data_IF_860823068430
#
_entry.id   IF_860823068430
#
_cell.length_a   1.000
_cell.length_b   1.000
_cell.length_c   1.000
_cell.angle_alpha   90.00
_cell.angle_beta   90.00
_cell.angle_gamma   90.00
#
_symmetry.space_group_name_H-M   'P 1'
#
loop_
_entity.id
_entity.type
_entity.pdbx_description
1 polymer ?
#
# COMPACT_ATOMS: atom_id res chain seq x y z
N UNK A 1 -12.52 -17.97 -28.59
CA UNK A 1 -12.81 -17.17 -29.75
C UNK A 1 -13.59 -15.50 -29.92
N UNK A 2 -12.57 -14.54 -29.47
CA UNK A 2 -12.77 -13.03 -29.20
C UNK A 2 -14.05 -12.80 -30.60
N UNK A 3 -15.49 -12.21 -30.20
CA UNK A 3 -15.91 -11.38 -31.51
C UNK A 3 -15.68 -10.03 -31.67
N UNK A 4 -15.14 -9.64 -32.62
CA UNK A 4 -14.92 -8.28 -33.01
C UNK A 4 -15.96 -7.22 -33.40
N UNK A 5 -15.82 -5.87 -32.68
CA UNK A 5 -17.07 -5.27 -33.19
C UNK A 5 -16.53 -4.67 -34.24
N UNK A 6 -17.77 -4.53 -35.17
CA UNK A 6 -17.71 -3.35 -36.43
C UNK A 6 -17.39 -1.73 -36.42
N UNK A 7 -16.35 -1.57 -36.80
CA UNK A 7 -16.13 0.06 -37.43
C UNK A 7 -16.99 -0.09 -38.21
N UNK A 8 -18.15 0.73 -37.77
CA UNK A 8 -19.34 2.05 -38.58
C UNK A 8 -18.56 3.11 -39.15
N UNK A 9 -17.62 3.44 -40.14
CA UNK A 9 -17.80 5.06 -40.16
C UNK A 9 -19.25 5.70 -40.79
N UNK A 10 -18.67 6.78 -40.03
CA UNK A 10 -20.23 7.90 -40.12
C UNK A 10 -19.28 9.08 -40.91
N UNK A 11 -19.48 10.20 -41.27
CA UNK A 11 -19.30 11.17 -42.28
C UNK A 11 -19.29 12.41 -41.48
N UNK A 12 -17.97 12.77 -41.55
CA UNK A 12 -17.65 14.04 -41.21
C UNK A 12 -18.34 15.26 -41.30
N UNK A 13 -19.06 16.00 -40.65
CA UNK A 13 -19.84 17.56 -40.91
C UNK A 13 -19.10 18.01 -39.61
N UNK A 14 -18.75 19.21 -40.11
CA UNK A 14 -17.98 20.39 -39.24
C UNK A 14 -19.33 20.87 -38.85
N UNK A 15 -19.20 21.57 -37.79
CA UNK A 15 -19.71 22.61 -37.07
C UNK A 15 -19.20 22.58 -35.08
N UNK A 16 -18.56 23.57 -34.61
CA UNK A 16 -18.73 25.07 -33.41
C UNK A 16 -18.51 24.09 -32.58
N UNK A 17 -17.67 24.35 -31.77
CA UNK A 17 -17.23 24.20 -30.06
C UNK A 17 -18.57 24.17 -29.29
N UNK A 18 -18.44 23.63 -28.15
CA UNK A 18 -17.65 23.76 -26.96
C UNK A 18 -17.17 22.50 -25.92
N UNK A 19 -15.99 22.59 -26.01
CA UNK A 19 -15.06 22.02 -24.49
C UNK A 19 -16.11 21.18 -23.95
N UNK A 20 -16.33 19.57 -24.13
CA UNK A 20 -16.80 18.79 -23.25
C UNK A 20 -15.74 17.40 -22.96
N UNK A 21 -15.09 18.38 -21.99
CA UNK A 21 -14.27 17.37 -20.87
C UNK A 21 -15.16 15.80 -20.61
N UNK A 22 -14.64 14.74 -21.60
CA UNK A 22 -14.74 13.65 -21.33
C UNK A 22 -13.87 13.32 -20.62
N UNK A 23 -14.31 13.73 -18.98
CA UNK A 23 -13.78 13.36 -17.95
C UNK A 23 -13.61 12.01 -17.92
N UNK A 24 -12.46 11.25 -18.06
CA UNK A 24 -11.86 10.07 -17.65
C UNK A 24 -12.71 9.76 -16.15
N UNK A 25 -13.27 8.77 -16.14
CA UNK A 25 -13.85 8.16 -15.05
C UNK A 25 -12.89 7.48 -14.88
N UNK A 26 -11.50 7.49 -14.61
CA UNK A 26 -11.05 6.77 -14.17
C UNK A 26 -10.97 6.25 -12.50
N UNK A 27 -11.97 5.54 -12.38
CA UNK A 27 -12.27 5.11 -11.00
C UNK A 27 -10.61 4.37 -10.67
N UNK A 28 -10.04 4.98 -10.53
CA UNK A 28 -8.90 4.69 -10.01
C UNK A 28 -9.10 4.00 -8.16
N UNK A 29 -9.26 3.23 -8.42
CA UNK A 29 -10.38 2.16 -7.11
C UNK A 29 -8.91 2.94 -6.48
N UNK A 30 -8.92 3.41 -5.32
CA UNK A 30 -8.22 3.79 -4.58
C UNK A 30 -7.10 2.66 -4.10
N UNK A 31 -6.34 2.33 -4.74
CA UNK A 31 -5.44 1.26 -4.46
C UNK A 31 -4.49 0.87 -3.26
N UNK A 32 -4.81 2.17 -2.19
CA UNK A 32 -4.12 2.40 -1.03
C UNK A 32 -5.17 1.96 -0.26
N UNK A 33 -7.02 2.15 -0.24
CA UNK A 33 -7.99 1.46 0.46
C UNK A 33 -7.76 1.11 1.74
N UNK A 34 -7.29 -0.08 1.78
CA UNK A 34 -6.79 -0.81 2.16
C UNK A 34 -5.98 -0.65 3.32
N UNK A 35 -5.32 0.50 3.02
CA UNK A 35 -4.09 1.04 3.96
C UNK A 35 -4.78 1.69 5.13
N UNK A 36 -5.91 2.34 5.03
CA UNK A 36 -6.57 2.99 6.24
C UNK A 36 -8.28 2.29 7.11
N UNK A 37 -8.38 0.72 6.19
CA UNK A 37 -9.51 0.27 6.55
C UNK A 37 -8.97 -0.87 8.20
N UNK A 38 -9.57 -0.97 8.84
CA UNK A 38 -9.26 -1.93 9.90
C UNK A 38 -10.23 -2.90 10.84
N UNK A 39 -11.34 -2.60 9.89
CA UNK A 39 -12.59 -3.48 10.76
C UNK A 39 -12.37 -5.14 9.90
N UNK A 40 -13.07 -6.16 10.18
CA UNK A 40 -13.00 -7.39 9.73
C UNK A 40 -14.33 -7.80 8.92
N UNK A 41 -15.04 -6.57 8.24
CA UNK A 41 -16.19 -7.04 7.04
C UNK A 41 -15.28 -7.44 6.39
N UNK A 42 -16.02 -7.99 5.38
CA UNK A 42 -15.16 -8.44 3.63
C UNK A 42 -14.78 -7.68 2.88
N UNK A 43 -15.88 -6.09 2.62
CA UNK A 43 -14.80 -5.14 2.01
C UNK A 43 -13.58 -4.83 2.47
N UNK A 44 -13.55 -4.87 3.97
CA UNK A 44 -12.21 -4.07 4.57
C UNK A 44 -10.94 -5.36 4.12
N UNK A 45 -11.41 -6.43 4.66
CA UNK A 45 -10.56 -7.52 4.52
C UNK A 45 -10.12 -7.63 2.65
N UNK A 46 -10.97 -7.59 1.71
CA UNK A 46 -10.75 -7.80 0.22
C UNK A 46 -9.85 -6.34 -0.14
N UNK A 47 -10.13 -5.09 0.35
CA UNK A 47 -9.27 -3.92 0.31
C UNK A 47 -7.88 -4.32 0.51
N UNK A 48 -7.87 -4.85 1.64
CA UNK A 48 -6.29 -4.76 2.23
C UNK A 48 -5.59 -5.70 1.64
N UNK A 49 -6.38 -6.97 1.02
CA UNK A 49 -5.53 -7.90 -0.10
C UNK A 49 -5.50 -7.72 -1.48
N UNK A 50 -6.11 -6.56 -1.49
CA UNK A 50 -6.17 -6.13 -3.19
C UNK A 50 -5.08 -4.53 -2.98
N UNK A 51 -5.02 -3.91 -1.73
CA UNK A 51 -3.94 -3.14 -1.88
C UNK A 51 -2.72 -3.63 -1.48
N UNK A 52 -2.45 -4.89 -0.58
CA UNK A 52 -1.09 -5.82 -0.60
C UNK A 52 -0.82 -6.48 -1.43
N UNK A 53 -1.46 -6.86 -2.32
CA UNK A 53 -1.29 -7.61 -4.01
C UNK A 53 -0.67 -6.15 -4.67
N UNK A 54 -0.87 -5.11 -5.19
CA UNK A 54 -0.65 -4.29 -5.55
C UNK A 54 0.52 -3.75 -4.85
N UNK A 55 0.90 -3.41 -3.94
CA UNK A 55 2.03 -3.02 -3.20
C UNK A 55 3.27 -4.16 -3.30
N UNK A 56 2.74 -5.33 -3.48
CA UNK A 56 3.58 -6.53 -3.59
C UNK A 56 4.09 -6.50 -5.40
N UNK A 57 3.17 -6.10 -6.14
CA UNK A 57 3.04 -6.39 -7.78
C UNK A 57 3.99 -4.83 -8.26
N UNK A 58 4.32 -3.86 -7.40
CA UNK A 58 4.98 -2.65 -7.31
C UNK A 58 6.80 -3.17 -7.77
N UNK A 59 7.06 -3.00 -8.82
CA UNK A 59 8.85 -3.40 -8.96
C UNK A 59 9.74 -2.21 -8.88
N UNK A 60 9.02 -1.22 -8.54
CA UNK A 60 10.11 0.47 -8.49
C UNK A 60 9.85 0.33 -6.52
N UNK A 61 8.72 -0.58 -6.48
CA UNK A 61 8.66 -0.33 -4.55
C UNK A 61 8.74 1.17 -4.11
N UNK A 62 7.74 1.99 -4.57
CA UNK A 62 7.69 3.29 -4.83
C UNK A 62 7.08 3.87 -3.16
N UNK A 63 6.72 2.70 -2.80
CA UNK A 63 5.78 3.00 -1.50
C UNK A 63 6.53 3.04 -0.31
N UNK A 64 8.26 2.37 -0.30
CA UNK A 64 8.95 2.24 0.50
C UNK A 64 9.26 3.76 1.32
N UNK A 65 9.25 4.78 0.36
CA UNK A 65 9.96 6.36 0.86
C UNK A 65 8.45 7.05 1.17
N UNK A 66 7.84 6.09 0.37
CA UNK A 66 6.00 6.97 1.21
C UNK A 66 6.28 6.89 2.90
N UNK A 67 6.08 8.36 3.28
CA UNK A 67 5.38 8.27 4.89
C UNK A 67 3.88 7.55 5.18
N UNK A 68 4.02 6.77 6.09
CA UNK A 68 2.82 5.76 6.49
C UNK A 68 1.81 6.61 7.60
N UNK A 69 0.84 6.43 7.00
CA UNK A 69 0.02 7.02 8.23
C UNK A 69 0.23 6.46 9.44
N UNK A 70 -0.82 6.37 11.06
CA UNK A 70 -0.79 6.15 11.98
C UNK A 70 -1.84 4.81 11.49
N UNK A 71 -2.99 4.71 10.49
CA UNK A 71 -3.71 3.72 10.16
C UNK A 71 -3.79 2.63 8.85
N UNK A 72 -2.25 3.36 8.23
CA UNK A 72 -1.52 2.39 7.58
C UNK A 72 -0.79 1.49 8.32
N UNK A 73 -0.21 2.21 9.40
CA UNK A 73 0.64 1.07 10.35
C UNK A 73 0.06 0.23 10.71
N UNK A 74 -1.55 0.38 11.38
CA UNK A 74 -2.65 -0.18 12.13
C UNK A 74 -3.18 -1.59 10.90
N UNK A 75 -3.28 -0.92 9.80
CA UNK A 75 -3.80 -1.82 8.60
C UNK A 75 -2.81 -2.89 8.49
N UNK A 76 -1.75 -3.34 8.86
CA UNK A 76 -0.77 -4.16 8.54
C UNK A 76 -0.22 -4.71 7.08
N UNK A 77 -0.89 -4.21 6.15
CA UNK A 77 -0.77 -4.20 4.91
C UNK A 77 0.63 -3.60 4.55
N UNK A 78 1.32 -2.57 4.93
CA UNK A 78 2.30 -2.51 4.35
C UNK A 78 3.90 -3.30 5.52
N UNK A 79 3.56 -3.63 6.03
CA UNK A 79 4.26 -4.35 7.19
C UNK A 79 4.25 -5.33 6.51
N UNK A 80 3.18 -6.44 6.36
CA UNK A 80 3.41 -7.45 5.21
C UNK A 80 4.00 -7.51 4.23
N UNK A 81 3.76 -6.52 3.42
CA UNK A 81 4.60 -6.42 2.24
C UNK A 81 6.58 -6.11 2.19
N UNK A 82 6.50 -5.16 3.36
CA UNK A 82 7.86 -5.34 3.94
C UNK A 82 8.59 -7.23 4.19
N UNK A 83 7.15 -8.15 5.03
CA UNK A 83 8.13 -9.05 5.72
C UNK A 83 8.16 -10.38 4.56
N UNK A 84 7.40 -10.18 3.14
CA UNK A 84 7.18 -10.73 2.19
C UNK A 84 8.13 -10.24 1.49
N UNK A 85 8.58 -9.10 0.93
CA UNK A 85 9.76 -8.56 -0.29
C UNK A 85 11.03 -8.60 0.42
N UNK A 86 11.18 -8.91 2.05
CA UNK A 86 12.75 -8.71 2.48
C UNK A 86 13.97 -9.40 1.60
N UNK A 87 13.51 -10.85 0.98
CA UNK A 87 14.52 -10.95 0.17
C UNK A 87 15.09 -10.57 -1.03
N UNK A 88 13.94 -9.61 -1.99
CA UNK A 88 13.94 -8.78 -3.51
C UNK A 88 14.25 -7.35 -2.95
N UNK A 89 14.27 -7.12 -1.44
CA UNK A 89 14.83 -5.38 -1.15
C UNK A 89 16.33 -5.25 -1.55
N UNK A 90 16.97 -4.26 -1.68
CA UNK A 90 17.97 -3.68 -1.49
C UNK A 90 18.21 -3.50 -0.20
N UNK A 91 19.66 -3.64 0.52
CA UNK A 91 19.66 -3.04 1.94
C UNK A 91 19.42 -1.66 1.92
N UNK A 92 19.29 -1.00 1.34
CA UNK A 92 18.66 0.86 1.85
C UNK A 92 16.97 0.66 1.84
N UNK A 93 16.31 -0.24 1.36
CA UNK A 93 14.94 -0.58 1.48
C UNK A 93 14.52 -1.24 2.57
N UNK A 94 15.61 -2.26 2.85
CA UNK A 94 15.84 -2.97 4.12
C UNK A 94 15.53 -1.58 5.41
N UNK A 95 16.31 -1.18 5.49
CA UNK A 95 17.12 -0.02 6.85
C UNK A 95 15.48 1.07 6.56
N UNK A 96 15.02 0.79 5.48
CA UNK A 96 13.69 1.70 5.51
C UNK A 96 12.77 1.34 6.47
N UNK A 97 12.35 -0.24 5.51
CA UNK A 97 11.66 -0.89 6.10
C UNK A 97 11.69 -1.35 7.41
N UNK A 98 13.29 -1.23 8.01
CA UNK A 98 13.43 -1.37 9.67
C UNK A 98 12.86 -0.43 10.77
N UNK A 99 13.31 0.64 9.97
CA UNK A 99 12.74 2.18 10.70
C UNK A 99 11.35 2.41 10.76
N UNK A 100 10.68 2.13 9.74
CA UNK A 100 9.26 2.01 9.61
C UNK A 100 8.52 1.08 10.70
N UNK A 101 9.21 0.16 10.91
CA UNK A 101 9.01 -0.71 11.79
C UNK A 101 8.81 -0.29 13.47
N UNK A 102 10.43 0.02 13.47
CA UNK A 102 10.49 0.34 14.82
C UNK A 102 9.97 1.66 15.47
N UNK A 103 8.92 2.53 14.57
CA UNK A 103 8.58 3.41 15.00
C UNK A 103 7.18 3.74 14.90
N UNK A 104 6.86 2.42 14.37
CA UNK A 104 4.94 2.36 14.17
C UNK A 104 4.43 2.18 15.58
N UNK A 105 5.13 2.17 16.31
CA UNK A 105 4.73 1.67 17.93
C UNK A 105 4.27 3.76 18.50
N UNK A 106 5.59 4.06 18.17
CA UNK A 106 5.38 5.74 18.38
C UNK A 106 4.42 6.46 17.42
N UNK A 107 4.34 6.05 16.18
CA UNK A 107 3.14 7.06 15.43
C UNK A 107 1.77 6.51 15.95
N UNK A 108 2.00 5.15 16.23
CA UNK A 108 0.14 4.61 16.65
C UNK A 108 -0.42 5.73 17.84
N UNK A 109 0.92 6.16 18.82
CA UNK A 109 0.27 6.97 19.74
C UNK A 109 0.30 8.56 19.62
N UNK A 110 0.38 8.98 18.48
CA UNK A 110 0.29 10.40 18.06
C UNK A 110 -1.42 10.87 17.82
N UNK A 111 -1.37 12.09 18.06
CA UNK A 111 -2.45 12.78 17.91
C UNK A 111 -2.79 12.48 16.54
N UNK A 112 -2.15 11.41 15.79
CA UNK A 112 -3.01 12.20 14.08
C UNK A 112 -3.21 10.12 14.45
N UNK A 113 -3.21 9.52 15.35
CA UNK A 113 -4.06 8.08 15.64
C UNK A 113 -5.26 8.31 16.15
N UNK A 114 -5.99 9.14 15.82
CA UNK A 114 -7.49 8.88 16.13
C UNK A 114 -8.18 7.90 15.57
N UNK A 115 -9.01 7.53 16.53
CA UNK A 115 -10.04 6.33 15.83
C UNK A 115 -9.45 4.48 16.34
N UNK A 116 -7.96 4.66 15.95
CA UNK A 116 -7.35 3.40 16.83
C UNK A 116 -8.47 3.12 18.20
N UNK A 117 -8.30 1.83 18.28
CA UNK A 117 -8.80 1.42 19.84
C UNK A 117 -7.77 0.69 20.16
N UNK A 118 -7.28 0.57 21.71
CA UNK A 118 -6.03 0.24 22.03
C UNK A 118 -5.46 -1.10 21.82
N UNK A 119 -6.84 -2.14 21.47
CA UNK A 119 -6.45 -3.26 20.75
C UNK A 119 -5.72 -3.17 19.63
N UNK A 120 -5.96 -2.38 18.73
CA UNK A 120 -5.47 -2.34 17.09
C UNK A 120 -4.30 -2.08 17.44
N UNK A 121 -3.86 -0.97 18.01
CA UNK A 121 -2.99 -0.49 18.27
C UNK A 121 -1.86 -1.45 18.86
N UNK A 122 -2.36 -2.18 19.85
CA UNK A 122 -1.77 -3.34 20.43
C UNK A 122 -1.05 -4.54 19.53
N UNK A 123 -2.16 -4.94 18.64
CA UNK A 123 -1.65 -5.68 17.82
C UNK A 123 -0.34 -5.28 16.66
N UNK A 124 -0.85 -4.09 16.09
CA UNK A 124 -0.18 -3.72 14.94
C UNK A 124 1.36 -3.44 15.74
N UNK A 125 1.68 -2.90 16.93
CA UNK A 125 2.65 -2.58 17.53
C UNK A 125 3.43 -4.08 17.46
N UNK A 126 2.81 -5.03 18.54
CA UNK A 126 3.31 -6.53 18.26
C UNK A 126 4.30 -6.64 16.88
N UNK A 127 2.96 -6.70 15.70
CA UNK A 127 3.55 -7.18 14.57
C UNK A 127 4.55 -6.66 14.22
N UNK A 128 4.49 -5.37 14.26
CA UNK A 128 5.66 -4.43 13.89
C UNK A 128 7.29 -4.45 14.52
N UNK A 129 7.43 -5.09 15.48
CA UNK A 129 8.40 -5.79 16.13
C UNK A 129 8.91 -6.97 15.76
N UNK A 130 8.10 -7.86 15.06
CA UNK A 130 8.36 -9.20 14.84
C UNK A 130 8.78 -8.92 13.32
N UNK A 131 7.97 -7.85 12.20
CA UNK A 131 8.74 -7.17 11.51
C UNK A 131 10.17 -6.73 11.21
N UNK A 132 10.53 -6.09 12.32
CA UNK A 132 11.79 -5.42 12.52
C UNK A 132 12.87 -6.62 13.07
N UNK A 133 12.64 -7.11 13.57
CA UNK A 133 12.94 -8.42 13.77
C UNK A 133 13.80 -8.88 12.22
N UNK A 134 12.56 -9.37 12.14
CA UNK A 134 12.99 -9.92 10.56
C UNK A 134 13.86 -9.13 9.55
N UNK A 135 13.76 -8.08 9.26
CA UNK A 135 14.61 -7.19 8.91
C UNK A 135 15.50 -7.33 8.82
N UNK A 136 15.72 -6.61 10.19
CA UNK A 136 16.83 -7.07 10.98
C UNK A 136 17.99 -8.26 10.97
N UNK A 137 17.18 -9.19 10.66
CA UNK A 137 17.78 -10.32 10.64
C UNK A 137 18.28 -10.76 9.20
N UNK A 138 17.61 -10.36 8.19
CA UNK A 138 17.86 -10.27 6.35
C UNK A 138 19.05 -8.77 6.19
N UNK A 139 18.70 -8.08 6.99
CA UNK A 139 20.14 -7.15 6.88
C UNK A 139 21.64 -7.55 7.11
N UNK A 140 21.27 -8.62 8.58
CA UNK A 140 22.85 -9.10 9.28
C UNK A 140 23.01 -10.17 8.03
N UNK A 141 22.67 -10.84 7.38
CA UNK A 141 22.61 -12.03 6.75
C UNK A 141 22.91 -11.37 5.50
N UNK A 142 22.89 -10.51 4.70
CA UNK A 142 22.97 -9.89 3.71
C UNK A 142 24.55 -8.75 4.33
N UNK A 143 25.00 -8.48 5.38
CA UNK A 143 25.78 -7.96 5.50
C UNK A 143 25.66 -6.08 5.31
N UNK A 144 24.38 -5.82 5.48
CA UNK A 144 23.85 -4.53 5.26
C UNK A 144 24.53 -3.73 6.06
N UNK A 145 24.67 -2.34 5.55
CA UNK A 145 25.65 -1.30 6.60
C UNK A 145 24.20 -1.00 7.34
N UNK A 146 23.64 -0.72 8.72
CA UNK A 146 23.07 -0.65 9.53
C UNK A 146 22.79 1.05 9.58
#
# INVERSE_FOLDING_TARGET
MPALPACRLVPAMLLFLPFALLGCSSGVEDNRAGLSCLDDSKECIDSRQATLKGMLADKDRAWVKEPATPHAHASGVRLFAYRTQKKEMSCEELAAGRREADNAARAMRSADAKGLSPAQIARATMFAAEVSKELSVEMKSRRCKA
#
